data_IF_495676699078
#
_entry.id   IF_495676699078
#
_cell.length_a   1.000
_cell.length_b   1.000
_cell.length_c   1.000
_cell.angle_alpha   90.00
_cell.angle_beta   90.00
_cell.angle_gamma   90.00
#
_symmetry.space_group_name_H-M   'P 1'
#
loop_
_entity.id
_entity.type
_entity.pdbx_description
1 polymer ?
#
# COMPACT_ATOMS: atom_id res chain seq x y z
N UNK A 1 -31.27 0.77 17.63
CA UNK A 1 -31.12 3.05 17.43
C UNK A 1 -30.38 2.91 16.46
N UNK A 2 -30.29 2.74 15.28
CA UNK A 2 -29.41 3.26 14.24
C UNK A 2 -28.95 4.90 14.46
N UNK A 3 -27.47 5.25 15.19
CA UNK A 3 -27.13 6.34 14.75
C UNK A 3 -27.42 7.00 13.82
N UNK A 4 -27.41 8.87 13.80
CA UNK A 4 -27.59 9.73 12.97
C UNK A 4 -27.20 9.41 11.18
N UNK A 5 -28.18 8.54 10.38
CA UNK A 5 -27.96 8.00 8.98
C UNK A 5 -26.73 9.03 8.54
N UNK A 6 -26.15 8.44 8.12
CA UNK A 6 -24.80 8.18 7.96
C UNK A 6 -22.83 8.30 8.84
N UNK A 7 -23.56 8.21 9.88
CA UNK A 7 -22.58 8.10 11.10
C UNK A 7 -21.82 6.43 11.32
N UNK A 8 -22.95 5.70 10.31
CA UNK A 8 -23.27 4.30 10.30
C UNK A 8 -22.10 3.95 8.70
N UNK A 9 -22.12 4.88 7.74
CA UNK A 9 -22.15 4.32 6.49
C UNK A 9 -20.77 5.07 6.17
N UNK A 10 -19.65 3.95 5.67
CA UNK A 10 -18.18 4.09 5.74
C UNK A 10 -18.18 3.76 4.14
N UNK A 11 -17.17 4.53 3.62
CA UNK A 11 -16.57 4.49 2.51
C UNK A 11 -15.03 4.84 2.05
N UNK A 12 -14.36 3.69 1.05
CA UNK A 12 -12.93 4.04 0.95
C UNK A 12 -12.81 4.77 0.09
N UNK A 13 -11.85 6.23 0.54
CA UNK A 13 -10.89 7.01 -0.63
C UNK A 13 -9.89 6.81 -0.74
N UNK A 14 -9.71 7.15 -2.03
CA UNK A 14 -8.38 6.85 -2.67
C UNK A 14 -7.66 7.81 -2.85
N UNK A 15 -6.40 8.19 -3.12
CA UNK A 15 -5.40 8.84 -3.70
C UNK A 15 -4.17 8.22 -4.16
N UNK A 16 -3.68 8.82 -5.63
CA UNK A 16 -2.70 7.48 -6.23
C UNK A 16 -2.14 8.90 -6.75
N UNK A 17 -0.31 8.35 -6.56
CA UNK A 17 0.34 8.76 -6.86
C UNK A 17 1.32 8.14 -8.16
N UNK A 18 0.89 8.87 -9.42
CA UNK A 18 1.76 8.22 -10.28
C UNK A 18 2.97 9.25 -11.35
N UNK A 19 3.99 8.70 -11.46
CA UNK A 19 4.96 9.59 -12.55
C UNK A 19 5.27 8.44 -13.92
N UNK A 20 4.92 9.27 -14.70
CA UNK A 20 4.85 8.42 -16.11
C UNK A 20 6.18 7.95 -16.54
N UNK A 21 6.29 6.64 -16.83
CA UNK A 21 8.06 5.75 -16.68
C UNK A 21 8.24 5.55 -15.47
N UNK A 22 7.99 5.88 -14.47
CA UNK A 22 8.11 5.12 -13.38
C UNK A 22 7.29 4.64 -12.28
N UNK A 23 8.56 4.54 -11.00
CA UNK A 23 7.67 3.48 -9.88
C UNK A 23 7.91 4.71 -9.22
N UNK A 24 6.41 4.75 -8.51
CA UNK A 24 6.62 5.57 -7.09
C UNK A 24 6.51 4.61 -6.29
N UNK A 25 6.78 4.35 -4.80
CA UNK A 25 7.15 3.65 -3.62
C UNK A 25 7.08 4.47 -2.52
N UNK A 26 6.12 3.57 -1.47
CA UNK A 26 5.86 4.20 0.13
C UNK A 26 7.73 4.26 0.58
N UNK A 27 7.81 5.60 1.13
CA UNK A 27 9.67 5.30 1.99
C UNK A 27 8.59 4.78 3.29
N UNK A 28 9.13 3.88 4.28
CA UNK A 28 8.70 3.56 5.39
C UNK A 28 8.95 4.50 7.00
N UNK A 29 9.61 5.10 6.87
CA UNK A 29 9.80 6.48 7.88
C UNK A 29 8.99 7.60 7.47
N UNK A 30 8.26 7.66 6.27
CA UNK A 30 6.93 8.84 5.93
C UNK A 30 5.76 8.54 6.18
N UNK A 31 5.56 7.09 6.76
CA UNK A 31 4.02 6.43 7.13
C UNK A 31 3.83 7.89 8.13
N UNK A 32 4.87 8.31 9.35
CA UNK A 32 3.92 9.51 10.34
C UNK A 32 3.48 10.47 9.76
N UNK A 33 4.61 10.71 9.12
CA UNK A 33 4.37 12.36 8.51
C UNK A 33 3.16 12.25 7.25
N UNK A 34 2.63 11.18 6.48
CA UNK A 34 1.96 10.80 5.82
C UNK A 34 0.42 10.76 6.53
N UNK A 35 0.55 10.53 8.19
CA UNK A 35 -0.59 10.56 8.89
C UNK A 35 -0.84 11.81 9.07
N UNK A 36 0.20 12.47 9.54
CA UNK A 36 0.23 13.66 9.82
C UNK A 36 -0.64 14.51 8.82
N UNK A 37 0.50 14.58 7.98
CA UNK A 37 0.15 16.00 6.44
C UNK A 37 -1.65 15.52 5.53
N UNK A 38 -1.59 14.15 5.57
CA UNK A 38 -2.91 13.18 4.94
C UNK A 38 -4.03 13.42 5.44
N UNK A 39 -3.93 13.25 6.63
CA UNK A 39 -5.38 12.90 7.44
C UNK A 39 -5.34 13.81 8.92
N UNK A 40 -4.49 15.11 9.13
CA UNK A 40 -4.23 16.46 9.11
C UNK A 40 -4.32 15.45 11.09
N UNK A 41 -3.58 14.76 11.45
CA UNK A 41 -3.20 13.88 12.61
C UNK A 41 -1.89 14.88 13.39
N UNK A 42 -2.05 15.06 14.41
CA UNK A 42 -0.87 15.52 15.32
C UNK A 42 -0.12 14.74 15.45
N UNK A 43 1.58 15.25 15.30
CA UNK A 43 2.54 14.76 15.44
C UNK A 43 2.71 13.34 16.43
N UNK A 44 2.29 13.42 17.58
CA UNK A 44 2.51 12.82 18.40
C UNK A 44 1.52 11.43 18.34
N UNK A 45 0.51 11.34 17.80
CA UNK A 45 -0.58 10.43 17.70
C UNK A 45 0.30 9.59 16.26
N UNK A 46 0.54 10.57 15.37
CA UNK A 46 0.88 9.48 14.07
C UNK A 46 1.95 8.93 14.42
N UNK A 47 2.95 9.39 15.22
CA UNK A 47 4.08 8.34 15.70
C UNK A 47 4.11 7.27 16.93
N UNK A 48 3.03 7.32 17.22
CA UNK A 48 2.30 6.14 18.40
C UNK A 48 1.70 5.19 17.33
N UNK A 49 1.16 6.16 16.78
CA UNK A 49 0.11 4.84 15.54
C UNK A 49 1.00 4.03 14.43
N UNK A 50 2.76 4.54 14.39
CA UNK A 50 3.47 3.95 13.44
C UNK A 50 4.69 3.04 13.77
N UNK A 51 4.12 3.30 15.38
CA UNK A 51 5.27 2.63 16.24
C UNK A 51 5.76 1.42 15.79
N UNK A 52 7.15 0.71 16.19
CA UNK A 52 6.78 -0.55 15.36
C UNK A 52 6.74 -1.27 16.90
N UNK A 53 6.03 -2.43 16.19
CA UNK A 53 4.86 -3.41 17.26
C UNK A 53 3.92 -3.30 17.68
N UNK A 54 3.73 -1.80 17.26
CA UNK A 54 2.08 -1.30 18.03
C UNK A 54 1.23 -2.42 17.14
N UNK A 55 0.06 -2.79 17.83
CA UNK A 55 -0.30 -3.70 17.26
C UNK A 55 -2.16 -3.97 15.77
N UNK A 56 -2.27 -2.53 16.11
CA UNK A 56 -2.85 -1.95 15.02
C UNK A 56 -2.19 -1.35 13.66
N UNK A 57 -0.76 -1.31 13.89
CA UNK A 57 0.25 -0.50 12.37
C UNK A 57 0.75 -2.09 11.91
N UNK A 58 0.60 -2.51 10.67
CA UNK A 58 1.10 -3.39 10.22
C UNK A 58 2.02 -2.72 8.77
N UNK A 59 3.80 -3.19 9.12
CA UNK A 59 4.27 -2.67 7.89
C UNK A 59 4.51 -3.45 6.21
N UNK A 60 4.39 -3.18 5.59
CA UNK A 60 4.07 -4.67 4.24
C UNK A 60 4.99 -3.78 3.62
N UNK A 61 6.34 -4.86 3.59
CA UNK A 61 7.48 -4.49 2.72
C UNK A 61 7.78 -4.56 1.41
N UNK A 62 7.99 -4.24 0.23
CA UNK A 62 8.02 -4.43 -0.96
C UNK A 62 9.44 -4.83 -1.18
N UNK A 63 8.90 -6.48 -1.71
CA UNK A 63 10.39 -6.75 -2.69
C UNK A 63 11.83 -7.07 -1.65
N UNK A 64 11.24 -7.33 -0.06
CA UNK A 64 12.15 -7.58 0.87
C UNK A 64 12.81 -5.94 1.53
N UNK A 65 12.85 -4.68 0.59
CA UNK A 65 13.28 -3.62 1.28
C UNK A 65 12.21 -3.27 2.05
N UNK A 66 12.96 -2.91 3.18
CA UNK A 66 12.21 -2.64 4.83
C UNK A 66 12.34 -1.43 4.40
N UNK A 67 13.49 -0.31 4.06
CA UNK A 67 12.61 0.64 3.27
C UNK A 67 12.01 1.29 2.75
N UNK A 68 11.54 0.40 1.85
CA UNK A 68 10.28 0.98 0.96
C UNK A 68 9.14 -0.32 1.15
N UNK A 69 8.72 0.11 1.82
CA UNK A 69 7.28 -0.22 2.56
C UNK A 69 5.92 0.64 2.42
N UNK A 70 4.98 -0.21 2.12
CA UNK A 70 3.58 0.28 2.68
C UNK A 70 2.72 -0.15 3.94
N UNK A 71 1.85 0.37 4.56
CA UNK A 71 1.39 -0.01 6.05
C UNK A 71 -0.35 -0.35 5.75
N UNK A 72 -0.76 -1.15 6.64
CA UNK A 72 -2.35 -0.94 7.21
C UNK A 72 -2.51 -0.49 8.29
N UNK A 73 -3.29 0.30 8.72
CA UNK A 73 -2.98 0.67 10.16
C UNK A 73 -5.46 0.63 10.16
N UNK A 74 -5.47 -0.55 11.30
CA UNK A 74 -6.76 -0.65 11.49
C UNK A 74 -7.43 -0.05 13.29
N UNK A 75 -8.17 0.22 12.84
CA UNK A 75 -9.11 1.33 14.47
C UNK A 75 -10.14 0.16 14.66
N UNK A 76 -9.96 0.27 15.44
CA UNK A 76 -11.83 -0.27 16.33
C UNK A 76 -11.95 0.34 17.55
N UNK A 77 -11.31 1.52 18.26
CA UNK A 77 -12.34 1.83 18.88
C UNK A 77 -12.45 3.72 19.09
N UNK A 78 -11.03 3.91 18.51
CA UNK A 78 -10.24 5.53 18.05
C UNK A 78 -10.16 5.90 17.14
N UNK A 79 -11.08 6.46 15.68
CA UNK A 79 -10.70 7.05 14.72
C UNK A 79 -9.14 7.71 14.38
N UNK A 80 -8.84 7.83 13.01
CA UNK A 80 -7.77 8.37 13.35
C UNK A 80 -8.11 9.88 12.26
N UNK A 81 -7.34 10.64 13.02
CA UNK A 81 -6.91 12.30 12.60
C UNK A 81 -8.15 12.87 12.52
N UNK A 82 -8.23 13.97 11.57
CA UNK A 82 -9.80 14.63 11.61
C UNK A 82 -10.65 14.52 10.68
N UNK A 83 -10.53 13.35 9.87
CA UNK A 83 -11.79 13.10 8.68
C UNK A 83 -12.71 11.50 9.66
N UNK A 84 -12.24 11.04 11.10
CA UNK A 84 -12.48 10.45 11.85
C UNK A 84 -11.96 8.53 10.78
N UNK A 85 -11.02 8.76 10.21
CA UNK A 85 -10.42 7.65 9.66
C UNK A 85 -10.66 5.91 10.49
N UNK A 86 -11.26 4.82 9.95
CA UNK A 86 -11.07 3.58 10.95
C UNK A 86 -10.14 2.59 10.56
N UNK A 87 -9.91 2.81 8.96
CA UNK A 87 -8.91 2.19 8.31
C UNK A 87 -8.24 2.71 7.36
N UNK A 88 -6.65 2.74 7.42
CA UNK A 88 -5.66 3.53 6.29
C UNK A 88 -4.89 2.38 5.95
N UNK A 89 -4.52 2.57 4.65
CA UNK A 89 -3.76 1.50 3.51
C UNK A 89 -2.52 2.31 2.56
N UNK A 90 -1.55 1.84 2.96
CA UNK A 90 -0.26 2.68 1.81
C UNK A 90 -0.09 1.48 1.10
N UNK A 91 -0.23 1.55 -0.16
CA UNK A 91 0.58 0.23 -0.90
C UNK A 91 1.04 0.83 -2.22
N UNK A 92 1.59 -0.02 -2.85
CA UNK A 92 2.02 0.01 -4.47
C UNK A 92 1.06 -0.74 -5.21
N UNK A 93 0.98 -0.48 -6.77
CA UNK A 93 0.16 -1.25 -7.50
C UNK A 93 1.30 -1.99 -8.10
N UNK A 94 2.16 -2.60 -8.05
CA UNK A 94 2.72 -3.69 -8.54
C UNK A 94 2.68 -5.12 -7.72
N UNK A 95 1.96 -4.81 -6.75
CA UNK A 95 1.14 -6.22 -6.19
C UNK A 95 0.42 -6.74 -7.40
N UNK A 96 -0.55 -5.75 -8.19
CA UNK A 96 -1.28 -6.61 -8.41
C UNK A 96 -1.12 -7.52 -10.12
N UNK A 97 0.04 -7.65 -10.18
CA UNK A 97 1.09 -8.46 -11.24
C UNK A 97 0.81 -9.92 -10.67
N UNK A 98 1.35 -9.97 -9.44
CA UNK A 98 1.49 -11.35 -8.90
C UNK A 98 0.66 -11.25 -7.66
N UNK A 99 -1.08 -10.49 -7.87
CA UNK A 99 -1.82 -11.04 -6.66
C UNK A 99 -3.11 -11.90 -7.87
N UNK A 100 -3.60 -12.88 -6.73
CA UNK A 100 -5.04 -13.71 -7.68
C UNK A 100 -5.86 -14.15 -5.91
N UNK A 101 -6.71 -13.36 -5.95
CA UNK A 101 -8.07 -13.88 -5.18
C UNK A 101 -8.12 -15.40 -5.12
N UNK A 102 -8.15 -16.14 -6.16
CA UNK A 102 -8.75 -17.09 -5.94
C UNK A 102 -7.74 -18.13 -5.28
N UNK A 103 -6.31 -18.26 -5.33
CA UNK A 103 -4.82 -18.65 -4.51
C UNK A 103 -5.22 -18.35 -3.19
N UNK A 104 -5.31 -19.52 -2.07
CA UNK A 104 -4.93 -19.57 -0.15
C UNK A 104 -4.64 -18.50 0.33
N UNK A 105 -3.61 -17.62 -0.61
CA UNK A 105 -2.87 -16.84 -0.02
C UNK A 105 -2.93 -15.32 -0.80
N UNK A 106 -3.97 -15.11 -1.38
CA UNK A 106 -4.21 -14.36 -1.89
C UNK A 106 -3.36 -13.85 -3.12
N UNK A 107 -2.02 -14.61 -3.76
CA UNK A 107 -1.26 -14.31 -4.66
C UNK A 107 -0.69 -15.69 -5.51
N UNK A 108 0.00 -15.58 -6.56
CA UNK A 108 0.72 -16.90 -6.74
C UNK A 108 1.67 -17.21 -6.30
N UNK A 109 1.77 -18.48 -5.69
CA UNK A 109 2.93 -18.81 -4.78
C UNK A 109 3.97 -20.26 -5.39
N UNK A 110 4.47 -20.27 -4.98
CA UNK A 110 5.08 -21.62 -5.10
C UNK A 110 6.34 -22.12 -3.77
N UNK A 111 5.91 -23.71 -3.34
CA UNK A 111 6.62 -24.37 -2.19
C UNK A 111 7.84 -24.58 -2.32
N UNK A 112 8.86 -24.91 -1.82
CA UNK A 112 10.34 -25.14 -1.47
C UNK A 112 10.17 -26.65 -1.98
N UNK A 113 9.12 -27.50 -1.91
CA UNK A 113 8.55 -29.02 -2.35
C UNK A 113 8.68 -28.88 -3.68
N UNK A 114 7.75 -27.70 -4.88
CA UNK A 114 7.53 -27.49 -5.64
C UNK A 114 8.60 -26.87 -6.30
N UNK A 115 9.67 -26.27 -5.98
CA UNK A 115 10.97 -25.81 -6.38
C UNK A 115 12.07 -27.14 -6.37
N UNK A 116 11.91 -27.99 -5.75
CA UNK A 116 12.95 -28.84 -5.19
C UNK A 116 12.91 -30.34 -5.70
N UNK A 117 11.46 -30.18 -5.85
CA UNK A 117 10.90 -31.59 -7.33
C UNK A 117 11.77 -31.61 -8.18
N UNK A 118 12.46 -32.61 -9.06
CA UNK A 118 13.31 -32.77 -10.20
C UNK A 118 12.18 -32.73 -11.19
N UNK A 119 12.71 -31.61 -11.98
CA UNK A 119 11.76 -30.78 -13.05
C UNK A 119 13.15 -31.65 -14.05
N UNK A 120 12.25 -32.35 -15.42
CA UNK A 120 12.72 -32.86 -16.20
C UNK A 120 14.47 -31.67 -17.13
N UNK A 121 13.69 -30.29 -17.08
CA UNK A 121 14.79 -29.23 -17.03
C UNK A 121 15.28 -28.58 -16.05
N UNK A 122 16.25 -28.14 -16.75
CA UNK A 122 17.15 -27.10 -15.71
C UNK A 122 16.94 -25.97 -14.90
N UNK A 123 15.59 -25.57 -15.35
CA UNK A 123 15.19 -24.52 -14.82
C UNK A 123 13.23 -25.24 -14.47
N UNK A 124 13.06 -24.05 -13.43
CA UNK A 124 11.47 -24.39 -12.92
C UNK A 124 10.77 -23.80 -14.11
N UNK A 125 9.64 -24.07 -14.61
CA UNK A 125 8.56 -23.14 -15.16
C UNK A 125 7.83 -22.57 -14.45
N UNK A 126 7.72 -22.57 -13.58
CA UNK A 126 6.97 -21.16 -12.39
C UNK A 126 7.93 -20.28 -12.52
N UNK A 127 8.72 -20.02 -12.12
CA UNK A 127 9.84 -18.78 -11.96
C UNK A 127 10.45 -18.77 -13.52
N UNK A 128 10.57 -19.28 -14.81
CA UNK A 128 10.54 -19.01 -15.99
C UNK A 128 9.67 -17.59 -16.62
N UNK A 129 8.05 -18.37 -16.51
CA UNK A 129 7.06 -17.51 -16.01
C UNK A 129 7.23 -16.04 -15.19
N UNK A 130 6.89 -16.35 -13.89
CA UNK A 130 7.42 -15.26 -13.00
C UNK A 130 8.08 -14.28 -13.44
N UNK A 131 9.65 -14.70 -14.11
CA UNK A 131 10.45 -13.31 -14.21
C UNK A 131 9.66 -13.11 -15.79
N UNK A 132 9.64 -14.01 -16.69
CA UNK A 132 8.81 -13.36 -17.80
C UNK A 132 7.52 -12.02 -17.80
N UNK A 133 6.82 -12.33 -16.07
CA UNK A 133 5.63 -11.43 -16.11
C UNK A 133 6.51 -9.77 -15.67
N UNK A 134 7.61 -10.09 -14.81
CA UNK A 134 8.26 -8.91 -14.18
C UNK A 134 9.11 -7.97 -15.61
N UNK A 135 9.84 -8.50 -16.17
CA UNK A 135 10.28 -8.68 -17.48
C UNK A 135 9.43 -7.68 -18.66
N UNK A 136 8.26 -7.98 -19.08
CA UNK A 136 7.33 -7.81 -19.89
C UNK A 136 6.79 -6.27 -18.76
N UNK A 137 6.50 -6.29 -17.38
CA UNK A 137 6.30 -5.22 -16.72
C UNK A 137 7.20 -3.89 -16.60
N UNK A 138 8.43 -4.56 -16.58
CA UNK A 138 9.14 -3.38 -17.04
C UNK A 138 9.54 -2.09 -17.98
N UNK A 139 8.55 -2.48 -19.35
CA UNK A 139 8.20 -1.81 -20.19
C UNK A 139 6.90 -1.31 -20.38
N UNK A 140 5.83 -2.09 -19.54
CA UNK A 140 4.66 -1.93 -19.65
C UNK A 140 3.55 -1.34 -18.33
N UNK A 141 4.61 -1.61 -17.16
CA UNK A 141 3.44 -1.41 -15.81
C UNK A 141 3.94 -0.35 -15.16
N UNK A 142 3.86 0.85 -15.03
CA UNK A 142 4.33 2.35 -14.04
C UNK A 142 3.56 1.70 -12.89
N UNK A 143 4.52 1.94 -11.62
CA UNK A 143 4.07 1.36 -10.41
C UNK A 143 3.78 2.51 -9.79
N UNK A 144 2.95 2.69 -9.10
CA UNK A 144 1.79 3.91 -8.50
C UNK A 144 1.59 3.11 -6.87
N UNK A 145 2.41 4.33 -6.16
CA UNK A 145 1.79 4.32 -4.87
C UNK A 145 0.38 5.67 -4.04
N UNK A 146 -0.49 3.74 -3.79
CA UNK A 146 -1.83 4.63 -3.49
C UNK A 146 -2.15 4.69 -1.71
N UNK A 147 -2.20 5.55 -0.96
CA UNK A 147 -3.06 5.62 0.17
C UNK A 147 -4.64 5.83 -0.15
N UNK A 148 -5.02 4.32 0.73
CA UNK A 148 -6.59 4.63 0.54
C UNK A 148 -6.58 4.47 2.23
N UNK A 149 -8.14 5.26 2.26
CA UNK A 149 -8.71 5.77 3.86
C UNK A 149 -10.05 5.60 4.22
N UNK A 150 -10.70 4.77 4.75
CA UNK A 150 -12.36 4.00 5.44
C UNK A 150 -12.48 5.59 6.28
N UNK A 151 -13.71 6.20 5.57
CA UNK A 151 -13.93 7.35 6.45
C UNK A 151 -15.61 7.16 7.01
N UNK A 152 -15.99 8.15 7.39
CA UNK A 152 -17.67 8.40 7.38
C UNK A 152 -17.73 8.79 6.19
N UNK A 153 -19.28 8.87 5.65
CA UNK A 153 -19.79 9.35 4.34
C UNK A 153 -19.17 10.63 4.28
N UNK A 154 -19.71 11.54 5.27
CA UNK A 154 -20.15 12.61 5.91
C UNK A 154 -18.35 13.29 5.42
N UNK A 155 -17.36 12.72 5.56
CA UNK A 155 -15.93 13.04 5.29
C UNK A 155 -15.40 12.78 4.20
N UNK A 156 -16.43 11.90 2.54
CA UNK A 156 -15.42 11.29 1.67
C UNK A 156 -15.10 12.76 0.84
N UNK A 157 -15.71 13.54 0.53
CA UNK A 157 -14.98 14.77 0.01
C UNK A 157 -14.24 15.87 0.29
N UNK A 158 -13.77 15.58 1.48
CA UNK A 158 -12.79 16.48 2.59
C UNK A 158 -11.60 15.54 2.26
N UNK A 159 -11.45 14.44 2.80
CA UNK A 159 -10.51 13.71 2.92
C UNK A 159 -9.82 13.56 1.24
N UNK A 160 -8.49 14.06 1.36
CA UNK A 160 -7.49 14.03 0.67
C UNK A 160 -7.75 14.99 -0.56
N UNK A 161 -8.67 16.05 -0.31
CA UNK A 161 -9.07 16.63 -1.76
C UNK A 161 -8.58 18.16 -1.99
N UNK A 162 -7.61 18.78 -0.36
CA UNK A 162 -7.09 19.68 -0.43
C UNK A 162 -4.95 19.31 0.00
N UNK A 163 -5.24 18.33 -0.90
CA UNK A 163 -3.64 17.63 -0.63
C UNK A 163 -2.34 18.45 -1.87
N UNK A 164 -1.57 19.30 -1.46
CA UNK A 164 -0.71 19.19 -3.09
C UNK A 164 0.25 18.67 -3.42
N UNK A 165 0.76 18.24 -4.07
CA UNK A 165 1.60 16.63 -4.99
C UNK A 165 3.28 17.70 -3.75
N UNK A 166 3.76 18.56 -3.17
CA UNK A 166 4.28 19.03 -2.51
C UNK A 166 4.54 18.20 -1.41
N UNK A 167 3.28 17.37 -0.48
CA UNK A 167 3.31 16.61 0.71
C UNK A 167 3.82 15.39 0.22
N UNK A 168 4.21 15.61 -0.45
CA UNK A 168 4.56 13.77 -1.18
C UNK A 168 6.26 13.56 -1.25
N UNK A 169 6.93 14.76 -1.54
CA UNK A 169 8.04 14.56 -1.80
C UNK A 169 9.41 13.74 -0.84
N UNK A 170 9.01 13.77 0.12
CA UNK A 170 9.56 13.11 1.51
C UNK A 170 8.94 12.05 1.46
N UNK A 171 7.61 11.32 1.00
CA UNK A 171 6.99 10.55 1.61
C UNK A 171 7.29 9.22 0.44
N UNK A 172 7.71 9.51 -0.54
CA UNK A 172 7.75 8.23 -1.60
C UNK A 172 9.35 8.41 -2.42
N UNK A 173 10.23 7.31 -2.75
CA UNK A 173 10.78 7.02 -3.67
C UNK A 173 10.70 7.39 -4.67
N UNK A 174 10.84 7.60 -5.91
CA UNK A 174 10.91 7.42 -7.52
C UNK A 174 12.11 7.04 -8.59
N UNK A 175 11.68 5.97 -8.83
CA UNK A 175 12.72 5.39 -9.32
C UNK A 175 12.56 5.01 -10.94
N UNK A 176 13.39 5.06 -12.06
CA UNK A 176 12.27 5.06 -13.15
C UNK A 176 12.25 3.23 -13.17
N UNK A 177 10.77 3.27 -13.89
CA UNK A 177 10.12 2.01 -13.92
C UNK A 177 11.05 0.56 -14.23
N UNK A 178 12.00 0.61 -15.20
CA UNK A 178 12.84 -0.50 -15.41
C UNK A 178 13.59 -0.91 -14.53
N UNK A 179 14.16 0.14 -13.37
CA UNK A 179 14.86 -0.46 -12.89
C UNK A 179 14.21 -0.79 -11.30
N UNK A 180 13.11 -1.08 -10.88
CA UNK A 180 12.27 -1.50 -10.15
C UNK A 180 11.62 -3.19 -10.35
N UNK A 181 11.51 -3.32 -11.51
CA UNK A 181 10.92 -4.35 -12.27
C UNK A 181 12.50 -5.50 -11.94
#
# INVERSE_FOLDING_TARGET
MFSTPGDDVFVDVALELSVKEGAVMWHSDGHAVALQRLLQMHQTEANKWTRFGYYNYKRDTCAHLTSVAGCHITTHTTPLGQFNATFVQMYTTDKCLTYDMRASNNAKFVTAVNLMKKSKYTYNEFLGKLYGVFADAAWHNDVHARIEARVPLANAEDVFADVPVASFLDLVYCVPRQDWW
#
